data_IF_952245020039
#
_entry.id   IF_952245020039
#
_cell.length_a   1.000
_cell.length_b   1.000
_cell.length_c   1.000
_cell.angle_alpha   90.00
_cell.angle_beta   90.00
_cell.angle_gamma   90.00
#
_symmetry.space_group_name_H-M   'P 1'
#
loop_
_entity.id
_entity.type
_entity.pdbx_description
1 polymer ?
#
# COMPACT_ATOMS: atom_id res chain seq x y z
N UNK A 1 11.16 38.36 23.55
CA UNK A 1 9.66 37.49 23.24
C UNK A 1 10.28 36.32 22.43
N UNK A 2 10.71 35.23 22.75
CA UNK A 2 10.87 34.42 21.67
C UNK A 2 10.23 33.42 20.90
N UNK A 3 9.77 34.20 19.58
CA UNK A 3 9.17 33.33 18.52
C UNK A 3 9.56 31.91 18.77
N UNK A 4 8.61 31.43 19.02
CA UNK A 4 8.01 29.32 19.11
C UNK A 4 8.35 29.12 17.69
N UNK A 5 9.26 28.85 16.78
CA UNK A 5 9.03 28.25 15.56
C UNK A 5 8.13 26.51 16.16
N UNK A 6 7.00 27.21 15.60
CA UNK A 6 5.80 25.84 14.95
C UNK A 6 6.71 25.05 13.68
N UNK A 7 7.30 23.98 14.44
CA UNK A 7 7.79 23.01 13.55
C UNK A 7 6.50 22.38 12.55
N UNK A 8 6.18 22.83 11.12
CA UNK A 8 5.48 22.44 10.62
C UNK A 8 5.53 20.81 10.45
N UNK A 9 5.25 19.80 11.21
CA UNK A 9 6.07 18.24 11.04
C UNK A 9 4.84 18.26 9.41
N UNK A 10 5.66 18.09 8.48
CA UNK A 10 5.27 18.13 7.16
C UNK A 10 4.99 16.52 7.60
N UNK A 11 3.39 16.57 6.66
CA UNK A 11 2.76 15.02 6.53
C UNK A 11 3.78 14.04 6.04
N UNK A 12 3.90 12.41 6.13
CA UNK A 12 4.71 11.52 5.93
C UNK A 12 3.47 10.39 5.09
N UNK A 13 3.46 10.89 4.14
CA UNK A 13 2.35 9.95 3.19
C UNK A 13 3.27 8.67 2.45
N UNK A 14 2.91 8.30 2.10
CA UNK A 14 3.80 6.68 1.66
C UNK A 14 3.11 5.84 0.41
N UNK A 15 3.30 5.97 -0.76
CA UNK A 15 2.64 4.91 -2.20
C UNK A 15 3.39 3.86 -2.47
N UNK A 16 2.58 2.78 -1.84
CA UNK A 16 2.89 1.22 -1.75
C UNK A 16 3.05 0.61 -3.20
N UNK A 17 4.09 0.43 -3.67
CA UNK A 17 4.34 -0.62 -5.10
C UNK A 17 4.37 0.52 -6.00
N UNK A 18 4.27 1.81 -5.90
CA UNK A 18 4.40 3.01 -6.56
C UNK A 18 4.99 3.03 -7.71
N UNK A 19 6.05 1.86 -8.13
CA UNK A 19 7.09 1.79 -9.36
C UNK A 19 7.58 3.17 -9.43
N UNK A 20 7.93 3.46 -10.32
CA UNK A 20 8.79 5.02 -10.49
C UNK A 20 7.89 6.35 -10.51
N UNK A 21 6.06 5.86 -10.23
CA UNK A 21 5.17 7.51 -10.20
C UNK A 21 4.01 7.01 -8.94
N UNK A 22 5.31 7.69 -7.71
CA UNK A 22 4.40 7.97 -6.75
C UNK A 22 2.74 8.87 -6.95
N UNK A 23 1.66 8.62 -6.29
CA UNK A 23 0.72 9.39 -6.49
C UNK A 23 1.72 10.96 -5.74
N UNK A 24 0.98 12.38 -6.76
CA UNK A 24 1.67 13.69 -5.88
C UNK A 24 1.86 13.65 -4.55
N UNK A 25 2.50 14.26 -3.99
CA UNK A 25 2.83 14.43 -2.46
C UNK A 25 3.05 13.25 -1.71
N UNK A 26 3.39 11.80 -2.10
CA UNK A 26 3.59 10.55 -1.58
C UNK A 26 5.38 10.12 -1.83
N UNK A 27 5.56 9.52 -0.86
CA UNK A 27 7.32 8.63 -0.93
C UNK A 27 7.07 7.92 -1.80
N UNK A 28 7.96 7.26 -2.37
CA UNK A 28 7.68 5.98 -2.88
C UNK A 28 8.28 4.70 -2.02
N UNK A 29 7.87 3.45 -2.13
CA UNK A 29 7.70 2.99 -1.47
C UNK A 29 7.48 1.16 -2.56
N UNK A 30 8.70 0.21 -2.62
CA UNK A 30 8.40 -0.70 -3.83
C UNK A 30 9.45 -2.32 -3.38
N UNK A 31 9.06 -3.02 -3.49
CA UNK A 31 10.08 -4.45 -3.46
C UNK A 31 11.27 -4.29 -4.06
N UNK A 32 10.96 -3.15 -5.11
CA UNK A 32 12.19 -3.57 -6.53
C UNK A 32 12.97 -1.92 -6.13
N UNK A 33 14.52 -2.33 -6.04
CA UNK A 33 15.56 -1.20 -6.04
C UNK A 33 15.24 -0.33 -7.03
N UNK A 34 15.26 1.30 -7.34
CA UNK A 34 15.55 1.81 -8.80
C UNK A 34 15.59 3.19 -8.39
N UNK A 35 16.30 4.24 -8.81
CA UNK A 35 16.36 5.69 -8.91
C UNK A 35 15.97 6.56 -8.23
N UNK A 36 16.04 6.92 -7.36
CA UNK A 36 15.20 7.78 -6.31
C UNK A 36 13.71 7.40 -5.51
N UNK A 37 14.07 6.07 -4.98
CA UNK A 37 13.17 5.16 -4.04
C UNK A 37 13.34 5.58 -2.99
N UNK A 38 12.51 6.13 -1.94
CA UNK A 38 12.73 6.67 -0.69
C UNK A 38 12.81 5.69 0.01
N UNK A 39 12.02 4.44 -0.15
CA UNK A 39 11.79 2.97 0.79
C UNK A 39 11.97 1.83 -0.14
N UNK A 40 12.43 0.76 0.65
CA UNK A 40 12.23 -0.51 0.01
C UNK A 40 11.74 -1.01 1.02
N UNK A 41 10.72 -2.31 0.97
CA UNK A 41 10.06 -3.04 1.05
C UNK A 41 10.59 -4.33 1.06
N UNK A 42 11.33 -5.28 2.85
CA UNK A 42 11.85 -6.38 2.07
C UNK A 42 11.03 -7.04 3.57
N UNK A 43 9.95 -8.76 3.43
CA UNK A 43 9.65 -9.10 4.12
C UNK A 43 8.56 -8.15 5.12
N UNK A 44 7.97 -7.63 4.00
CA UNK A 44 7.10 -7.09 4.51
C UNK A 44 7.05 -5.40 5.63
N UNK A 45 8.12 -5.49 5.44
CA UNK A 45 8.43 -4.19 6.51
C UNK A 45 8.92 -3.15 5.54
N UNK A 46 9.00 -2.08 5.80
CA UNK A 46 9.81 -0.51 4.95
C UNK A 46 10.98 0.05 5.21
N UNK A 47 11.90 -0.02 4.79
CA UNK A 47 13.21 0.59 5.19
C UNK A 47 13.37 1.65 4.39
N UNK A 48 13.75 2.72 5.53
CA UNK A 48 14.99 3.69 4.89
C UNK A 48 16.23 3.52 4.16
N UNK A 49 17.21 3.95 3.50
CA UNK A 49 18.26 4.09 3.36
C UNK A 49 18.97 3.16 4.48
N UNK A 50 19.12 3.63 5.87
CA UNK A 50 19.63 3.32 6.90
C UNK A 50 18.88 2.60 8.29
N UNK A 51 17.40 2.65 8.11
CA UNK A 51 16.97 2.06 9.25
C UNK A 51 15.08 1.98 8.34
N UNK A 52 15.05 0.69 9.19
CA UNK A 52 13.58 0.12 9.43
C UNK A 52 12.35 1.90 10.35
N UNK A 53 11.41 1.52 9.17
CA UNK A 53 10.96 2.74 9.34
C UNK A 53 10.01 2.98 10.37
N UNK A 54 9.88 3.98 11.13
CA UNK A 54 9.67 4.66 12.68
C UNK A 54 8.16 3.91 13.23
N UNK A 55 7.86 2.88 14.04
CA UNK A 55 6.41 3.04 14.38
C UNK A 55 5.35 4.57 14.79
N UNK A 56 4.76 4.72 14.66
CA UNK A 56 3.85 5.94 14.83
C UNK A 56 4.33 7.15 13.83
N UNK A 57 4.52 6.65 12.49
CA UNK A 57 5.46 7.76 11.88
C UNK A 57 4.32 8.52 10.74
N UNK A 58 3.69 7.15 10.01
CA UNK A 58 3.10 7.99 8.75
C UNK A 58 1.99 8.30 9.00
N UNK A 59 1.55 9.54 7.96
CA UNK A 59 0.13 10.28 8.22
C UNK A 59 -0.94 9.01 7.39
N UNK A 60 -0.49 8.63 6.20
CA UNK A 60 -1.15 7.98 5.10
C UNK A 60 -0.80 7.01 4.49
N UNK A 61 -0.81 5.73 4.28
CA UNK A 61 -0.89 5.14 3.01
C UNK A 61 -1.59 4.47 1.94
N UNK A 62 -0.98 4.58 0.56
CA UNK A 62 -1.69 3.92 -0.37
C UNK A 62 -1.38 3.21 -1.13
N UNK A 63 -1.87 2.02 -1.52
CA UNK A 63 -1.87 0.91 -2.11
C UNK A 63 -2.81 0.43 -3.41
N UNK A 64 -1.92 1.05 -4.71
CA UNK A 64 -2.72 1.05 -5.97
C UNK A 64 -2.78 -0.02 -6.91
N UNK A 65 -3.26 -0.76 -7.02
CA UNK A 65 -3.24 -1.50 -8.44
C UNK A 65 -1.93 -2.53 -7.61
N UNK A 66 -2.11 -3.20 -6.08
CA UNK A 66 -0.77 -3.71 -5.91
C UNK A 66 -1.19 -4.62 -5.27
N UNK A 67 -2.54 -4.66 -4.60
CA UNK A 67 -2.42 -5.85 -3.62
C UNK A 67 -2.29 -6.91 -4.31
N UNK A 68 -3.13 -7.52 -5.13
CA UNK A 68 -3.09 -8.55 -5.52
C UNK A 68 -1.71 -9.43 -6.03
N UNK A 69 -0.93 -8.34 -6.30
CA UNK A 69 0.46 -9.30 -6.22
C UNK A 69 1.11 -9.24 -4.62
N UNK A 70 0.87 -9.02 -3.78
CA UNK A 70 0.96 -8.91 -2.19
C UNK A 70 0.90 -10.30 -1.71
N UNK A 71 2.04 -11.23 -1.51
CA UNK A 71 1.91 -12.73 -1.24
C UNK A 71 1.08 -12.55 0.36
N UNK A 72 1.84 -12.07 1.17
CA UNK A 72 0.98 -11.83 2.54
C UNK A 72 0.79 -10.45 2.83
N UNK A 73 -0.31 -10.38 2.44
CA UNK A 73 -1.12 -9.08 2.59
C UNK A 73 -1.84 -8.63 4.33
N UNK A 74 -2.21 -10.15 4.53
CA UNK A 74 -2.60 -9.88 6.63
C UNK A 74 -0.69 -9.29 7.26
N UNK A 75 0.28 -9.70 6.43
CA UNK A 75 1.84 -9.47 7.70
C UNK A 75 2.04 -8.11 6.58
N UNK A 76 1.79 -7.71 5.82
CA UNK A 76 1.97 -5.80 5.45
C UNK A 76 1.12 -5.39 6.60
N UNK A 77 -0.11 -5.47 6.20
CA UNK A 77 -1.23 -4.57 7.00
C UNK A 77 -1.16 -4.74 8.47
N UNK A 78 -0.64 -5.83 9.12
CA UNK A 78 0.35 -5.59 10.44
C UNK A 78 1.14 -4.69 10.39
N UNK A 79 1.91 -4.63 9.72
CA UNK A 79 2.98 -3.70 9.46
C UNK A 79 2.85 -2.29 9.59
N UNK A 80 2.08 -2.32 8.64
CA UNK A 80 1.79 -0.83 7.97
C UNK A 80 0.92 -0.29 9.51
N UNK A 81 0.14 -1.18 10.11
CA UNK A 81 -0.46 -0.33 11.27
C UNK A 81 0.22 0.18 12.52
N UNK A 82 1.27 -0.53 12.47
CA UNK A 82 2.10 -0.64 13.45
C UNK A 82 2.81 0.73 12.82
N UNK A 83 3.25 1.44 11.95
CA UNK A 83 3.87 2.51 10.99
C UNK A 83 2.71 3.63 11.23
N UNK A 84 1.93 3.73 10.98
CA UNK A 84 0.66 4.81 11.37
C UNK A 84 0.77 5.13 12.25
N UNK A 85 0.38 6.85 12.38
CA UNK A 85 0.50 7.46 13.69
C UNK A 85 -1.33 6.68 13.98
N UNK A 86 -1.62 7.18 15.47
CA UNK A 86 -2.73 7.79 15.74
C UNK A 86 -3.77 8.17 14.62
N UNK A 87 -4.62 8.12 14.29
CA UNK A 87 -6.00 8.31 13.13
C UNK A 87 -5.22 8.44 12.04
N UNK A 88 -4.23 7.67 11.86
CA UNK A 88 -3.29 7.45 10.42
C UNK A 88 -4.05 6.82 9.22
N UNK A 89 -3.98 6.62 8.17
CA UNK A 89 -4.89 6.18 7.17
C UNK A 89 -4.52 5.36 6.23
N UNK A 90 -4.95 4.02 5.70
CA UNK A 90 -4.37 3.28 4.70
C UNK A 90 -5.59 3.22 3.53
N UNK A 91 -5.13 4.19 2.05
CA UNK A 91 -6.57 3.71 1.19
C UNK A 91 -5.59 2.46 0.20
N UNK A 92 -6.72 1.61 0.08
CA UNK A 92 -6.38 0.53 -0.78
C UNK A 92 -7.26 0.85 -2.26
N UNK A 93 -6.95 0.61 -3.21
CA UNK A 93 -7.32 0.93 -4.78
C UNK A 93 -7.48 -0.19 -5.17
N UNK A 94 -8.43 -1.32 -5.61
CA UNK A 94 -7.79 -2.52 -6.69
C UNK A 94 -8.91 -2.82 -7.34
N UNK A 95 -8.43 -3.37 -8.00
CA UNK A 95 -9.66 -4.35 -9.01
C UNK A 95 -10.28 -4.92 -8.18
N UNK A 96 -12.15 -4.74 -8.66
CA UNK A 96 -13.03 -5.70 -8.11
C UNK A 96 -13.26 -7.05 -8.54
N UNK A 97 -13.44 -8.22 -7.46
CA UNK A 97 -13.50 -9.54 -7.80
C UNK A 97 -14.22 -9.95 -9.06
N UNK A 98 -15.38 -8.99 -9.32
CA UNK A 98 -16.04 -9.41 -10.64
C UNK A 98 -15.61 -9.08 -11.94
N UNK A 99 -14.95 -7.99 -12.14
CA UNK A 99 -13.74 -7.49 -13.17
C UNK A 99 -12.75 -8.52 -13.46
N UNK A 100 -12.05 -8.91 -12.01
CA UNK A 100 -10.76 -9.91 -12.02
C UNK A 100 -10.81 -11.40 -12.98
N UNK A 101 -11.88 -11.71 -13.60
CA UNK A 101 -11.65 -12.59 -14.27
C UNK A 101 -11.38 -12.64 -15.82
N UNK A 102 -11.76 -11.46 -16.49
CA UNK A 102 -11.41 -11.42 -17.46
C UNK A 102 -10.62 -10.75 -17.99
N UNK A 103 -10.24 -9.75 -17.36
CA UNK A 103 -9.07 -8.22 -17.73
C UNK A 103 -7.79 -9.15 -17.09
N UNK A 104 -7.69 -9.53 -15.94
CA UNK A 104 -6.13 -10.49 -15.69
C UNK A 104 -5.45 -11.28 -15.97
N UNK A 105 -6.62 -12.37 -16.66
CA UNK A 105 -6.94 -13.23 -17.50
C UNK A 105 -5.38 -12.70 -18.51
N UNK A 106 -5.92 -11.70 -19.01
CA UNK A 106 -5.07 -10.91 -20.34
C UNK A 106 -3.70 -10.26 -19.91
N UNK A 107 -4.08 -9.60 -18.96
CA UNK A 107 -2.50 -9.21 -17.91
C UNK A 107 -2.06 -10.13 -17.66
N UNK A 108 -1.88 -11.22 -17.15
CA UNK A 108 -1.59 -12.27 -16.92
C UNK A 108 -0.57 -12.91 -17.85
N UNK A 109 -0.87 -12.97 -18.80
CA UNK A 109 -0.40 -13.09 -20.09
C UNK A 109 0.87 -12.02 -20.52
N UNK A 110 0.44 -11.07 -20.68
CA UNK A 110 1.12 -9.96 -20.91
C UNK A 110 2.46 -9.85 -20.21
N UNK A 111 2.26 -10.05 -18.60
CA UNK A 111 3.42 -10.18 -17.25
C UNK A 111 4.10 -11.54 -17.74
N UNK A 112 3.64 -12.77 -17.97
CA UNK A 112 4.03 -13.90 -18.05
C UNK A 112 5.07 -13.99 -19.55
N UNK A 113 4.93 -13.41 -20.13
CA UNK A 113 5.70 -13.47 -21.45
C UNK A 113 6.82 -11.89 -22.07
N UNK A 114 6.07 -11.25 -21.47
CA UNK A 114 7.05 -9.78 -21.38
C UNK A 114 7.50 -9.14 -20.43
N UNK A 115 7.67 -9.96 -19.28
CA UNK A 115 7.89 -9.18 -18.29
C UNK A 115 8.57 -10.43 -17.29
N UNK A 116 9.88 -10.94 -17.35
CA UNK A 116 10.39 -11.82 -16.97
C UNK A 116 10.33 -11.96 -14.99
N UNK A 117 9.34 -11.00 -14.58
CA UNK A 117 9.25 -10.93 -13.28
C UNK A 117 8.34 -12.17 -12.71
N UNK A 118 8.97 -12.91 -11.62
CA UNK A 118 8.16 -14.22 -10.91
C UNK A 118 7.26 -12.84 -10.31
N UNK A 119 6.15 -12.51 -10.83
CA UNK A 119 5.16 -11.92 -10.00
C UNK A 119 4.24 -13.05 -9.63
N UNK A 120 3.89 -13.58 -8.31
CA UNK A 120 3.34 -14.26 -7.69
C UNK A 120 1.77 -13.81 -8.00
N UNK A 121 1.09 -14.54 -9.00
CA UNK A 121 -0.27 -14.03 -9.01
C UNK A 121 -0.72 -14.94 -7.74
N UNK A 122 -1.62 -14.20 -6.97
CA UNK A 122 -2.13 -14.79 -5.84
C UNK A 122 -3.79 -14.84 -6.29
N UNK A 123 -4.22 -16.09 -6.23
CA UNK A 123 -5.80 -16.43 -6.49
C UNK A 123 -6.73 -15.84 -5.25
N UNK A 124 -5.54 -15.07 -4.16
CA UNK A 124 -6.11 -14.86 -2.47
C UNK A 124 -6.47 -12.99 -3.18
N UNK A 125 -6.09 -12.15 -3.92
CA UNK A 125 -6.26 -10.96 -4.41
C UNK A 125 -8.00 -10.70 -4.38
N UNK A 126 -8.75 -11.79 -4.03
CA UNK A 126 -10.13 -11.88 -3.84
C UNK A 126 -10.50 -11.42 -2.37
N UNK A 127 -9.71 -11.24 -1.50
CA UNK A 127 -10.01 -10.94 0.14
C UNK A 127 -10.76 -9.99 0.01
N UNK A 128 -11.62 -10.24 1.04
CA UNK A 128 -12.47 -9.23 1.51
C UNK A 128 -11.08 -8.30 2.67
N UNK A 129 -10.65 -7.15 2.22
CA UNK A 129 -9.96 -6.06 2.79
C UNK A 129 -10.27 -5.49 3.74
N UNK A 130 -11.58 -5.30 4.17
CA UNK A 130 -12.49 -4.95 5.51
C UNK A 130 -12.18 -5.57 6.29
N UNK A 131 -12.97 -6.98 5.97
CA UNK A 131 -12.98 -8.02 7.14
C UNK A 131 -11.56 -8.18 7.60
N UNK A 132 -10.15 -8.37 6.71
CA UNK A 132 -9.07 -8.66 7.10
C UNK A 132 -8.69 -7.79 8.36
N UNK A 133 -8.45 -6.20 7.74
CA UNK A 133 -8.48 -5.20 8.69
C UNK A 133 -9.11 -5.32 9.86
N UNK A 134 -10.03 -5.22 10.14
CA UNK A 134 -11.07 -5.47 10.83
C UNK A 134 -10.41 -6.23 12.38
N UNK A 135 -9.85 -7.62 11.76
CA UNK A 135 -9.08 -8.48 12.69
C UNK A 135 -7.88 -8.08 12.96
N UNK A 136 -7.04 -7.42 12.39
CA UNK A 136 -5.92 -6.51 12.70
C UNK A 136 -6.33 -5.08 13.66
N UNK A 137 -7.11 -4.88 13.93
CA UNK A 137 -7.76 -3.23 14.80
C UNK A 137 -7.96 -2.24 13.81
N UNK A 138 -7.93 -2.20 12.56
CA UNK A 138 -8.53 -0.85 11.98
C UNK A 138 -9.54 -0.95 11.73
N UNK A 139 -9.95 0.54 11.99
CA UNK A 139 -11.52 0.90 11.60
C UNK A 139 -11.38 1.44 10.17
N UNK A 140 -12.68 0.85 9.14
CA UNK A 140 -13.30 0.32 8.49
C UNK A 140 -13.94 2.13 7.44
N UNK A 141 -13.38 2.88 7.44
CA UNK A 141 -14.00 3.98 7.41
C UNK A 141 -14.70 4.02 5.62
N UNK A 142 -14.22 3.30 4.66
CA UNK A 142 -15.29 3.72 3.69
C UNK A 142 -15.05 2.12 2.94
N UNK A 143 -16.12 1.69 2.54
CA UNK A 143 -15.87 0.50 1.17
C UNK A 143 -16.80 0.23 0.33
N UNK A 144 -16.24 1.00 -1.26
CA UNK A 144 -17.15 0.80 -1.75
C UNK A 144 -17.10 0.59 -3.23
N UNK A 145 -17.26 0.58 -4.74
CA UNK A 145 -16.74 0.12 -5.89
C UNK A 145 -17.09 1.48 -6.87
N UNK A 146 -16.53 1.83 -7.62
CA UNK A 146 -16.26 2.54 -8.20
C UNK A 146 -15.57 2.62 -9.42
N UNK A 147 -15.80 3.03 -10.40
CA UNK A 147 -15.46 2.09 -12.03
C UNK A 147 -14.41 0.92 -12.27
N UNK A 148 -15.39 -0.23 -11.84
CA UNK A 148 -14.32 -1.77 -11.61
C UNK A 148 -13.57 -1.87 -10.58
N UNK A 149 -13.02 -0.98 -9.72
CA UNK A 149 -12.27 -0.46 -8.55
C UNK A 149 -12.82 -0.87 -7.13
N UNK A 150 -12.11 -1.51 -6.49
CA UNK A 150 -12.72 -1.57 -5.18
C UNK A 150 -11.94 -0.75 -3.77
N UNK A 151 -12.36 0.17 -3.61
CA UNK A 151 -12.16 1.86 -2.70
C UNK A 151 -12.20 1.01 -1.45
N UNK A 152 -10.90 0.97 -0.40
CA UNK A 152 -11.14 1.11 0.76
C UNK A 152 -10.53 1.71 1.75
N UNK A 153 -10.91 2.31 2.77
CA UNK A 153 -10.19 3.28 3.28
C UNK A 153 -10.08 2.95 4.81
N UNK A 154 -9.36 2.08 5.73
CA UNK A 154 -8.87 2.12 6.77
C UNK A 154 -7.94 3.05 7.75
N UNK A 155 -9.12 3.24 9.12
CA UNK A 155 -7.87 4.01 9.78
C UNK A 155 -7.63 3.11 10.98
N UNK A 156 -6.71 3.44 11.76
CA UNK A 156 -5.78 3.03 12.76
C UNK A 156 -6.39 3.40 14.25
#
# INVERSE_FOLDING_TARGET
MKRSRISSTQNLCIDIGSGYNPAKGFKTADITEFPNLDYIIKNNKIYSKTAELKVNSVDKFRLHNVVHHIKDLNQLLVNLFKYLKPNGTIEIIDCNKKHYSANVCLDNLWYRYVIPRKEIFIADAYRDYAKLAKTIGFNVLKQNTVNEKEITILQK
#
